data_IF_782912754333
#
_entry.id   IF_782912754333
#
_cell.length_a   1.000
_cell.length_b   1.000
_cell.length_c   1.000
_cell.angle_alpha   90.00
_cell.angle_beta   90.00
_cell.angle_gamma   90.00
#
_symmetry.space_group_name_H-M   'P 1'
#
loop_
_entity.id
_entity.type
_entity.pdbx_description
1 polymer ?
#
# COMPACT_ATOMS: atom_id res chain seq x y z
N UNK A 1 6.43 11.93 -31.64
CA UNK A 1 7.42 10.69 -31.34
C UNK A 1 9.07 10.74 -30.87
N UNK A 2 9.29 11.39 -29.82
CA UNK A 2 10.42 11.75 -29.47
C UNK A 2 11.02 10.33 -28.99
N UNK A 3 12.21 9.94 -29.40
CA UNK A 3 13.11 8.87 -28.84
C UNK A 3 13.79 9.73 -27.20
N UNK A 4 13.24 8.60 -26.19
CA UNK A 4 13.92 8.75 -25.04
C UNK A 4 15.61 7.68 -25.32
N UNK A 5 16.00 8.35 -24.74
CA UNK A 5 17.81 7.67 -24.97
C UNK A 5 17.72 6.69 -23.78
N UNK A 6 18.39 5.84 -23.77
CA UNK A 6 18.74 4.47 -23.05
C UNK A 6 18.86 5.07 -21.35
N UNK A 7 18.44 4.76 -20.90
CA UNK A 7 19.11 3.96 -19.81
C UNK A 7 18.55 4.97 -18.09
N UNK A 8 18.04 6.44 -18.37
CA UNK A 8 18.13 7.36 -16.95
C UNK A 8 16.26 7.89 -16.65
N UNK A 9 15.54 7.26 -15.89
CA UNK A 9 14.82 7.56 -15.33
C UNK A 9 14.92 8.87 -15.14
N UNK A 10 13.08 9.63 -15.42
CA UNK A 10 13.08 11.03 -15.31
C UNK A 10 12.59 11.18 -13.12
N UNK A 11 12.40 12.18 -13.11
CA UNK A 11 13.31 12.49 -11.12
C UNK A 11 11.70 11.76 -10.64
N UNK A 12 10.49 11.85 -10.90
CA UNK A 12 9.12 11.37 -10.50
C UNK A 12 9.27 9.42 -10.59
N UNK A 13 10.01 9.36 -12.21
CA UNK A 13 9.82 8.13 -11.95
C UNK A 13 11.03 7.07 -10.93
N UNK A 14 12.05 7.96 -11.10
CA UNK A 14 13.12 7.36 -9.74
C UNK A 14 12.54 7.32 -8.45
N UNK A 15 12.03 8.34 -7.99
CA UNK A 15 11.41 8.42 -6.80
C UNK A 15 10.31 7.79 -6.20
N UNK A 16 9.25 7.31 -7.56
CA UNK A 16 8.36 6.20 -7.21
C UNK A 16 9.70 4.54 -6.96
N UNK A 17 10.53 4.35 -7.78
CA UNK A 17 10.91 3.00 -7.88
C UNK A 17 11.75 3.09 -6.88
N UNK A 18 12.26 3.88 -6.18
CA UNK A 18 13.31 4.09 -4.70
C UNK A 18 11.34 3.73 -3.79
N UNK A 19 10.39 4.24 -3.73
CA UNK A 19 9.43 4.25 -2.71
C UNK A 19 8.86 2.76 -3.19
N UNK A 20 8.61 2.14 -4.42
CA UNK A 20 8.50 0.93 -4.25
C UNK A 20 8.73 -0.24 -4.25
N UNK A 21 10.27 0.12 -4.32
CA UNK A 21 11.62 -0.91 -4.01
C UNK A 21 11.24 -1.38 -2.56
N UNK A 22 11.12 -0.42 -1.14
CA UNK A 22 11.37 -0.35 0.27
C UNK A 22 10.11 -1.02 0.64
N UNK A 23 8.77 -0.44 0.05
CA UNK A 23 7.41 -0.64 0.29
C UNK A 23 7.71 -2.32 -0.24
N UNK A 24 7.85 -2.65 -1.38
CA UNK A 24 8.04 -4.43 -1.55
C UNK A 24 8.23 -4.70 -0.24
N UNK A 25 9.24 -4.63 0.04
CA UNK A 25 10.18 -5.19 0.97
C UNK A 25 9.24 -5.93 2.36
N UNK A 26 8.86 -4.47 2.66
CA UNK A 26 7.49 -4.47 3.98
C UNK A 26 6.52 -5.14 3.66
N UNK A 27 6.30 -4.98 2.49
CA UNK A 27 5.09 -5.62 1.96
C UNK A 27 4.90 -7.52 2.37
N UNK A 28 5.95 -7.88 1.71
CA UNK A 28 6.35 -9.11 1.71
C UNK A 28 6.76 -9.98 3.33
N UNK A 29 7.20 -8.52 4.06
CA UNK A 29 7.40 -9.46 4.77
C UNK A 29 6.03 -8.93 6.21
N UNK A 30 5.75 -8.52 6.27
CA UNK A 30 3.93 -7.83 6.48
C UNK A 30 3.27 -9.44 6.30
N UNK A 31 3.06 -9.91 4.97
CA UNK A 31 2.37 -10.87 4.69
C UNK A 31 2.84 -12.55 4.98
N UNK A 32 4.00 -12.20 5.56
CA UNK A 32 4.67 -13.20 5.84
C UNK A 32 4.86 -13.57 7.47
N UNK A 33 5.28 -12.24 7.93
CA UNK A 33 4.72 -12.67 9.78
C UNK A 33 3.54 -12.72 9.77
N UNK A 34 2.23 -12.38 9.23
CA UNK A 34 1.31 -12.23 9.61
C UNK A 34 0.60 -13.83 9.62
N UNK A 35 0.86 -14.93 8.64
CA UNK A 35 0.33 -15.86 8.60
C UNK A 35 1.33 -16.83 9.23
N UNK A 36 2.27 -16.42 10.17
CA UNK A 36 3.19 -17.15 10.84
C UNK A 36 2.17 -17.69 12.02
N UNK A 37 2.70 -19.31 12.30
CA UNK A 37 1.53 -19.68 13.48
C UNK A 37 1.66 -18.92 14.59
N UNK A 38 1.11 -18.42 15.37
CA UNK A 38 1.26 -18.06 16.86
C UNK A 38 1.27 -16.24 16.37
N UNK A 39 1.12 -15.78 15.09
CA UNK A 39 0.96 -14.26 15.09
C UNK A 39 -0.12 -13.54 15.68
N UNK A 40 0.04 -12.55 16.06
CA UNK A 40 -1.39 -11.74 16.68
C UNK A 40 -2.10 -11.00 15.24
N UNK A 41 -3.57 -11.57 15.61
CA UNK A 41 -4.21 -10.38 14.78
C UNK A 41 -4.00 -9.38 14.80
N UNK A 42 -4.28 -8.72 15.83
CA UNK A 42 -3.57 -7.05 16.26
C UNK A 42 -2.69 -7.04 17.50
N UNK A 43 -2.26 -6.35 17.59
CA UNK A 43 -1.48 -5.24 18.81
C UNK A 43 -2.21 -4.54 19.26
N UNK A 44 -3.08 -4.13 19.70
CA UNK A 44 -4.63 -3.67 20.48
C UNK A 44 -3.53 -2.52 21.40
N UNK A 45 -3.95 -1.30 20.89
CA UNK A 45 -4.13 0.05 21.50
C UNK A 45 -5.26 0.31 22.08
N UNK A 46 -5.39 1.48 23.13
CA UNK A 46 -6.19 2.41 23.16
C UNK A 46 -6.13 3.69 22.26
N UNK A 47 -7.38 4.52 21.62
CA UNK A 47 -6.80 5.56 20.89
C UNK A 47 -5.95 6.92 21.19
N UNK A 48 -5.51 6.59 22.72
CA UNK A 48 -5.49 7.89 23.22
C UNK A 48 -3.79 7.20 23.12
N UNK A 49 -3.65 5.82 23.29
CA UNK A 49 -2.21 5.45 23.22
C UNK A 49 -1.52 5.40 21.25
N UNK A 50 -2.69 4.55 20.57
CA UNK A 50 -2.46 4.83 19.41
C UNK A 50 -1.85 5.96 18.80
N UNK A 51 -2.42 7.15 19.30
CA UNK A 51 -2.42 8.43 19.07
C UNK A 51 -1.04 9.17 18.94
N UNK A 52 -0.54 8.85 19.85
CA UNK A 52 0.83 8.68 20.83
C UNK A 52 2.15 8.10 19.90
N UNK A 53 1.32 7.05 19.47
CA UNK A 53 2.30 6.20 18.62
C UNK A 53 2.61 6.18 17.43
N UNK A 54 1.56 7.17 16.76
CA UNK A 54 1.05 6.97 15.18
C UNK A 54 2.17 8.58 15.27
N UNK A 55 1.86 9.55 16.28
CA UNK A 55 2.42 10.70 16.08
C UNK A 55 1.90 11.51 14.53
N UNK A 56 1.08 11.54 15.25
CA UNK A 56 -0.22 12.01 13.96
C UNK A 56 -0.13 13.79 13.37
N UNK A 57 0.57 14.24 14.55
CA UNK A 57 0.65 15.72 14.51
C UNK A 57 1.59 16.55 13.13
N UNK A 58 0.98 16.84 12.42
CA UNK A 58 1.75 17.25 11.02
C UNK A 58 2.36 18.46 11.54
N UNK A 59 3.65 18.06 10.84
CA UNK A 59 4.93 19.80 10.59
C UNK A 59 4.02 20.11 9.85
N UNK A 60 5.09 21.39 9.61
CA UNK A 60 4.73 22.30 8.55
C UNK A 60 6.08 22.15 7.27
N UNK A 61 7.10 21.48 7.54
CA UNK A 61 7.76 20.58 6.35
C UNK A 61 7.46 19.31 6.25
N UNK A 62 7.48 18.83 5.28
CA UNK A 62 7.62 17.27 4.98
C UNK A 62 8.97 16.57 5.36
N UNK A 63 8.63 15.49 6.21
CA UNK A 63 9.25 14.44 6.90
C UNK A 63 10.24 14.06 5.60
N UNK A 64 10.34 13.65 4.58
CA UNK A 64 10.55 13.22 3.32
C UNK A 64 10.47 10.99 3.88
N UNK A 65 11.39 10.57 3.39
CA UNK A 65 11.33 8.87 3.27
C UNK A 65 11.39 8.31 4.85
N UNK A 66 12.78 9.26 5.01
CA UNK A 66 12.97 9.20 6.53
C UNK A 66 12.01 9.43 7.73
N UNK A 67 10.85 10.17 7.23
CA UNK A 67 9.95 9.73 8.31
C UNK A 67 8.38 9.18 7.95
N UNK A 68 8.35 8.83 6.75
CA UNK A 68 7.33 8.04 5.85
C UNK A 68 7.13 6.82 6.02
N UNK A 69 8.40 5.78 6.21
CA UNK A 69 8.47 4.49 6.41
C UNK A 69 8.43 3.95 7.90
N UNK A 70 9.11 4.74 8.69
CA UNK A 70 8.94 3.99 10.23
C UNK A 70 7.22 4.88 10.04
N UNK A 71 6.35 5.49 9.59
CA UNK A 71 5.35 5.76 10.01
C UNK A 71 4.13 4.84 9.05
N UNK A 72 4.72 4.21 8.04
CA UNK A 72 3.91 2.39 7.31
C UNK A 72 4.45 2.10 8.38
N UNK A 73 5.39 1.47 8.94
CA UNK A 73 5.47 0.79 10.12
C UNK A 73 4.70 0.62 11.06
N UNK A 74 4.61 1.40 11.29
CA UNK A 74 3.81 1.74 12.52
C UNK A 74 2.18 1.60 12.71
N UNK A 75 2.35 2.11 11.14
CA UNK A 75 0.46 1.44 10.31
C UNK A 75 0.18 0.20 10.68
N UNK A 76 1.48 -0.34 9.96
CA UNK A 76 0.98 -1.73 9.66
C UNK A 76 1.05 -2.42 11.01
N UNK A 77 2.16 -2.31 11.73
CA UNK A 77 2.16 -3.18 13.01
C UNK A 77 1.47 -2.73 14.19
N UNK A 78 0.45 -1.64 13.95
CA UNK A 78 -0.63 -1.68 15.38
C UNK A 78 -2.07 -1.95 14.12
N UNK A 79 -2.46 -1.76 12.42
CA UNK A 79 -3.26 -2.77 11.94
C UNK A 79 -3.59 -3.87 12.61
N UNK A 80 -5.08 -3.88 12.49
CA UNK A 80 -5.55 -5.18 12.30
C UNK A 80 -4.80 -6.04 11.39
N UNK A 81 -4.31 -7.10 10.98
CA UNK A 81 -3.48 -8.25 10.36
C UNK A 81 -5.04 -8.81 9.58
N UNK A 82 -5.48 -8.70 8.56
CA UNK A 82 -6.48 -9.61 8.33
C UNK A 82 -5.74 -10.44 7.36
N UNK A 83 -4.54 -10.96 6.88
CA UNK A 83 -4.20 -12.05 6.44
C UNK A 83 -3.65 -12.92 7.76
N UNK A 84 -3.80 -12.82 9.07
CA UNK A 84 -3.71 -13.52 9.88
C UNK A 84 -4.74 -14.82 9.39
N UNK A 85 -4.56 -16.22 9.83
CA UNK A 85 -5.97 -16.86 9.77
C UNK A 85 -6.90 -16.87 10.41
N UNK A 86 -6.45 -16.63 11.67
CA UNK A 86 -6.99 -15.95 12.82
C UNK A 86 -8.54 -14.92 12.51
N UNK A 87 -7.53 -14.25 11.78
CA UNK A 87 -9.39 -13.14 11.86
C UNK A 87 -10.33 -13.62 10.82
N UNK A 88 -11.70 -13.42 12.05
CA UNK A 88 -13.08 -13.69 11.54
C UNK A 88 -13.88 -12.73 11.97
N UNK A 89 -13.60 -11.49 12.27
CA UNK A 89 -14.83 -10.39 12.93
C UNK A 89 -15.46 -9.79 11.77
N UNK A 90 -15.18 -10.05 10.04
CA UNK A 90 -15.70 -9.15 9.12
C UNK A 90 -16.15 -10.87 8.23
N UNK A 91 -17.04 -10.49 7.17
CA UNK A 91 -17.51 -11.01 5.76
C UNK A 91 -15.96 -11.61 5.05
N UNK A 92 -15.29 -10.61 5.14
CA UNK A 92 -14.00 -10.86 4.23
C UNK A 92 -12.73 -11.17 4.74
N UNK A 93 -11.63 -11.53 3.99
CA UNK A 93 -10.63 -11.99 5.13
C UNK A 93 -9.25 -11.70 4.43
N UNK A 94 -8.41 -11.09 4.53
CA UNK A 94 -7.09 -11.00 3.57
C UNK A 94 -7.32 -10.17 2.50
N UNK A 95 -6.34 -9.87 1.73
CA UNK A 95 -6.49 -10.00 0.49
C UNK A 95 -5.85 -11.11 -0.63
N UNK A 96 -6.09 -10.95 -1.68
CA UNK A 96 -4.43 -11.74 -2.67
C UNK A 96 -3.60 -11.57 -3.02
N UNK A 97 -1.99 -11.52 -3.80
CA UNK A 97 -1.59 -11.22 -4.14
C UNK A 97 -1.51 -10.39 -5.49
N UNK A 98 -3.05 -11.31 -6.10
CA UNK A 98 -2.98 -10.77 -7.53
C UNK A 98 -4.04 -9.37 -7.01
N UNK A 99 -4.81 -9.03 -6.16
CA UNK A 99 -5.51 -8.51 -5.87
C UNK A 99 -4.49 -6.95 -5.31
N UNK A 100 -3.68 -7.20 -4.92
CA UNK A 100 -2.56 -6.30 -4.16
C UNK A 100 -2.01 -5.51 -5.55
N UNK A 101 -1.79 -6.47 -6.63
CA UNK A 101 -0.86 -5.72 -7.75
C UNK A 101 -1.91 -4.98 -8.18
N UNK A 102 -3.60 -5.89 -9.01
CA UNK A 102 -4.41 -5.22 -9.38
C UNK A 102 -4.93 -3.51 -8.79
N UNK A 103 -4.64 -3.03 -7.65
CA UNK A 103 -4.95 -2.12 -7.06
C UNK A 103 -4.04 -1.07 -7.13
N UNK A 104 -2.63 -1.64 -7.12
CA UNK A 104 -1.27 -0.90 -7.54
C UNK A 104 -1.32 -0.92 -9.16
N UNK A 105 -2.04 -0.80 -9.96
CA UNK A 105 -2.46 -0.73 -11.74
C UNK A 105 -3.41 0.04 -11.59
N UNK A 106 -4.46 0.15 -10.66
CA UNK A 106 -5.65 1.17 -10.50
C UNK A 106 -5.15 2.65 -10.28
N UNK A 107 -4.54 2.63 -9.16
CA UNK A 107 -3.82 3.67 -8.43
C UNK A 107 -2.67 4.02 -9.37
N UNK A 108 -1.92 3.18 -9.68
CA UNK A 108 -0.78 4.27 -11.09
C UNK A 108 -1.71 4.72 -12.11
N UNK A 109 -2.70 4.50 -13.03
CA UNK A 109 -3.26 4.96 -13.68
C UNK A 109 -4.39 6.25 -13.13
N UNK A 110 -4.54 6.10 -11.95
CA UNK A 110 -5.69 7.18 -11.77
C UNK A 110 -6.78 7.50 -12.15
N UNK A 111 -7.16 6.31 -12.81
CA UNK A 111 -8.62 6.29 -13.84
C UNK A 111 -9.87 6.60 -13.24
N UNK A 112 -11.00 6.77 -13.86
CA UNK A 112 -12.22 6.58 -13.90
C UNK A 112 -13.02 6.17 -14.76
N UNK A 113 -13.60 4.87 -14.58
CA UNK A 113 -14.36 4.42 -15.41
C UNK A 113 -15.88 4.73 -16.47
N UNK A 114 -16.00 6.29 -15.72
CA UNK A 114 -17.76 6.69 -15.94
C UNK A 114 -17.72 6.86 -17.63
N UNK A 115 -16.96 7.40 -18.16
CA UNK A 115 -16.90 7.34 -19.52
C UNK A 115 -15.30 6.38 -20.42
N UNK A 116 -16.38 5.47 -21.68
CA UNK A 116 -15.16 4.72 -22.18
C UNK A 116 -13.90 5.60 -22.83
N UNK A 117 -14.31 6.99 -23.36
CA UNK A 117 -12.76 7.60 -24.23
C UNK A 117 -12.03 8.38 -23.10
N UNK A 118 -11.80 8.14 -21.75
CA UNK A 118 -11.38 8.31 -20.46
C UNK A 118 -10.42 7.29 -19.91
N UNK A 119 -11.13 5.80 -20.28
CA UNK A 119 -10.64 4.56 -19.48
C UNK A 119 -11.07 3.55 -20.77
N UNK A 120 -10.75 3.31 -21.37
CA UNK A 120 -11.26 2.26 -22.55
C UNK A 120 -11.18 1.04 -22.06
N UNK A 121 -9.69 0.40 -22.12
CA UNK A 121 -9.33 -0.25 -21.61
C UNK A 121 -10.46 -1.12 -19.79
N UNK A 122 -10.47 -0.05 -19.12
CA UNK A 122 -10.99 0.11 -17.78
C UNK A 122 -12.93 -0.77 -17.90
N UNK A 123 -13.11 0.59 -18.86
CA UNK A 123 -14.98 -0.39 -19.50
C UNK A 123 -14.84 -1.18 -20.17
N UNK A 124 -13.89 -1.71 -20.80
CA UNK A 124 -14.20 -3.14 -21.40
C UNK A 124 -14.06 -3.94 -20.71
N UNK A 125 -13.06 -3.91 -19.38
CA UNK A 125 -12.48 -5.04 -18.36
C UNK A 125 -14.12 -5.35 -17.63
N UNK A 126 -15.22 -4.13 -16.79
CA UNK A 126 -16.22 -3.97 -16.34
C UNK A 126 -17.24 -4.90 -16.93
N UNK A 127 -16.72 -4.47 -18.15
CA UNK A 127 -18.67 -5.40 -19.55
C UNK A 127 -17.54 -6.69 -19.78
N UNK A 128 -16.90 -7.41 -19.35
CA UNK A 128 -16.33 -8.29 -19.67
C UNK A 128 -17.42 -9.95 -18.68
#
# INVERSE_FOLDING_TARGET
MKYYSDGELCAEAFELEMLVSKMKDLMVEYVNEGRKSGARVVDYKSPEELKQLLNLDLSYSGSGVEGLFPLIRNILCYSVNTWNPGFMDKLYAGTNPVGIISEMLITLLNANSHVYHVSPALTLIENA
#
